data_IF_664806677232
#
_entry.id   IF_664806677232
#
_cell.length_a   1.000
_cell.length_b   1.000
_cell.length_c   1.000
_cell.angle_alpha   90.00
_cell.angle_beta   90.00
_cell.angle_gamma   90.00
#
_symmetry.space_group_name_H-M   'P 1'
#
loop_
_entity.id
_entity.type
_entity.pdbx_description
1 polymer ?
#
# COMPACT_ATOMS: atom_id res chain seq x y z
N UNK A 1 -40.55 -38.92 4.53
CA UNK A 1 -39.71 -37.85 4.87
C UNK A 1 -40.29 -37.55 5.69
N UNK A 2 -39.00 -37.29 7.02
CA UNK A 2 -39.82 -36.09 8.12
C UNK A 2 -40.13 -34.68 7.34
N UNK A 3 -41.28 -34.52 7.58
CA UNK A 3 -41.53 -33.14 7.15
C UNK A 3 -40.69 -32.08 8.30
N UNK A 4 -40.06 -31.23 7.27
CA UNK A 4 -39.35 -30.36 7.53
C UNK A 4 -40.36 -29.35 8.57
N UNK A 5 -40.33 -29.30 9.65
CA UNK A 5 -41.22 -27.98 10.56
C UNK A 5 -40.97 -26.61 10.03
N UNK A 6 -41.44 -25.74 9.38
CA UNK A 6 -41.19 -24.42 9.24
C UNK A 6 -41.14 -23.37 9.81
N UNK A 7 -41.47 -23.25 11.39
CA UNK A 7 -41.05 -22.53 12.63
C UNK A 7 -39.53 -23.01 12.62
N UNK A 8 -39.14 -24.68 12.65
CA UNK A 8 -37.95 -24.98 13.82
C UNK A 8 -37.12 -24.18 12.64
N UNK A 9 -37.54 -24.19 11.09
CA UNK A 9 -36.04 -23.70 10.01
C UNK A 9 -36.41 -22.32 10.30
N UNK A 10 -37.52 -21.36 10.53
CA UNK A 10 -36.87 -20.06 10.79
C UNK A 10 -36.05 -19.31 12.05
N UNK A 11 -36.63 -20.33 12.87
CA UNK A 11 -35.68 -20.36 14.45
C UNK A 11 -34.43 -20.41 14.16
N UNK A 12 -33.97 -21.80 13.65
CA UNK A 12 -32.67 -22.00 12.84
C UNK A 12 -31.94 -20.76 12.06
N UNK A 13 -32.61 -19.96 11.09
CA UNK A 13 -32.48 -19.05 10.58
C UNK A 13 -31.70 -17.79 11.15
N UNK A 14 -32.96 -17.51 12.31
CA UNK A 14 -32.54 -16.43 13.04
C UNK A 14 -30.83 -16.90 13.79
N UNK A 15 -30.54 -17.84 14.34
CA UNK A 15 -29.54 -18.14 14.90
C UNK A 15 -27.94 -17.76 13.99
N UNK A 16 -28.42 -18.33 12.40
CA UNK A 16 -27.82 -18.17 11.77
C UNK A 16 -27.28 -16.51 11.52
N UNK A 17 -28.34 -15.87 10.79
CA UNK A 17 -28.30 -14.41 10.83
C UNK A 17 -27.94 -13.30 12.14
N UNK A 18 -28.07 -13.98 13.39
CA UNK A 18 -27.33 -13.22 14.35
C UNK A 18 -25.98 -13.20 14.52
N UNK A 19 -25.73 -14.62 13.85
CA UNK A 19 -23.99 -14.87 13.99
C UNK A 19 -23.62 -14.15 12.59
N UNK A 20 -24.18 -13.93 11.72
CA UNK A 20 -23.78 -13.55 10.63
C UNK A 20 -23.55 -11.75 10.93
N UNK A 21 -24.09 -11.49 11.88
CA UNK A 21 -24.38 -9.70 12.64
C UNK A 21 -23.46 -9.26 13.45
N UNK A 22 -23.43 -10.39 14.49
CA UNK A 22 -22.21 -10.64 15.45
C UNK A 22 -20.74 -10.02 14.98
N UNK A 23 -20.83 -11.07 14.03
CA UNK A 23 -19.22 -11.24 13.34
C UNK A 23 -18.92 -9.78 12.29
N UNK A 24 -19.72 -9.29 11.61
CA UNK A 24 -19.71 -7.84 10.78
C UNK A 24 -19.24 -7.03 12.16
N UNK A 25 -20.18 -7.11 12.76
CA UNK A 25 -20.13 -6.22 14.25
C UNK A 25 -19.07 -6.39 14.84
N UNK A 26 -18.25 -7.52 15.03
CA UNK A 26 -16.78 -7.57 15.28
C UNK A 26 -15.70 -7.23 14.14
N UNK A 27 -15.76 -7.05 12.80
CA UNK A 27 -15.41 -6.33 12.31
C UNK A 27 -15.42 -4.90 12.46
N UNK A 28 -16.41 -4.40 12.44
CA UNK A 28 -16.69 -2.59 12.65
C UNK A 28 -15.59 -2.33 14.43
N UNK A 29 -15.60 -3.20 15.00
CA UNK A 29 -15.11 -3.39 16.44
C UNK A 29 -13.47 -2.52 16.30
N UNK A 30 -13.03 -3.28 15.11
CA UNK A 30 -11.81 -3.26 14.95
C UNK A 30 -11.25 -2.19 13.97
N UNK A 31 -11.96 -1.90 12.55
CA UNK A 31 -12.07 -0.74 11.89
C UNK A 31 -12.80 0.15 11.81
N UNK A 32 -14.21 0.38 12.37
CA UNK A 32 -14.21 1.23 12.56
C UNK A 32 -15.07 2.29 11.63
N UNK A 33 -15.02 1.44 10.74
CA UNK A 33 -16.10 1.89 9.35
C UNK A 33 -17.78 1.41 9.49
N UNK A 34 -17.79 2.78 9.15
CA UNK A 34 -19.63 2.88 9.47
C UNK A 34 -20.45 2.35 8.34
N UNK A 35 -20.04 1.87 7.12
CA UNK A 35 -20.76 0.38 7.24
C UNK A 35 -21.10 -0.47 7.19
N UNK A 36 -19.88 -1.05 7.84
CA UNK A 36 -20.09 -2.54 8.97
C UNK A 36 -21.18 -2.34 9.36
N UNK A 37 -21.22 -1.44 10.82
CA UNK A 37 -22.47 -1.28 11.55
C UNK A 37 -23.42 -1.13 11.07
N UNK A 38 -23.98 -0.59 9.85
CA UNK A 38 -25.13 -1.14 9.08
C UNK A 38 -25.58 -2.21 8.06
N UNK A 39 -24.44 -2.60 7.74
CA UNK A 39 -24.54 -4.11 7.43
C UNK A 39 -24.85 -5.16 8.73
N UNK A 40 -24.24 -5.10 9.51
CA UNK A 40 -24.65 -5.93 10.98
C UNK A 40 -26.11 -5.51 11.73
N UNK A 41 -26.41 -4.28 11.14
CA UNK A 41 -27.86 -3.56 11.27
C UNK A 41 -28.69 -4.90 10.38
N UNK A 42 -28.30 -4.77 9.21
CA UNK A 42 -29.45 -5.63 8.54
C UNK A 42 -29.36 -7.12 8.52
N UNK A 43 -28.26 -7.97 9.66
CA UNK A 43 -28.23 -8.99 9.75
C UNK A 43 -29.29 -9.16 11.10
N UNK A 44 -29.11 -8.25 12.00
CA UNK A 44 -29.97 -8.02 13.45
C UNK A 44 -31.41 -7.81 12.68
N UNK A 45 -31.92 -7.37 11.95
CA UNK A 45 -32.80 -7.06 11.32
C UNK A 45 -33.98 -8.69 10.94
N UNK A 46 -32.84 -9.35 10.13
CA UNK A 46 -33.17 -10.13 9.74
C UNK A 46 -33.63 -11.37 10.45
N UNK A 47 -32.79 -11.24 11.69
CA UNK A 47 -32.71 -11.96 12.73
C UNK A 47 -33.57 -12.14 13.67
N UNK A 48 -34.49 -10.73 14.21
CA UNK A 48 -35.81 -9.94 14.81
C UNK A 48 -36.83 -10.41 12.96
N UNK A 49 -36.78 -10.53 12.25
CA UNK A 49 -37.98 -10.81 11.09
C UNK A 49 -38.08 -12.02 11.31
N UNK A 50 -36.83 -13.57 11.26
CA UNK A 50 -37.20 -14.77 11.43
C UNK A 50 -37.51 -15.39 12.77
N UNK A 51 -37.30 -14.64 13.73
CA UNK A 51 -37.76 -14.93 14.99
C UNK A 51 -39.08 -14.75 15.36
N UNK A 52 -39.70 -13.31 14.75
CA UNK A 52 -41.03 -13.05 14.78
C UNK A 52 -41.90 -13.95 13.75
N UNK A 53 -41.44 -14.24 12.50
CA UNK A 53 -42.49 -15.27 11.69
C UNK A 53 -41.88 -17.08 12.19
N UNK A 54 -41.11 -16.87 13.33
CA UNK A 54 -41.21 -18.74 13.28
C UNK A 54 -42.22 -18.56 14.29
N UNK A 55 -42.80 -18.10 15.57
CA UNK A 55 -43.51 -17.64 16.68
C UNK A 55 -44.89 -17.24 16.23
N UNK A 56 -45.39 -17.08 14.92
CA UNK A 56 -46.78 -16.83 14.43
C UNK A 56 -47.65 -17.42 15.23
N UNK A 57 -47.81 -18.62 16.25
CA UNK A 57 -49.11 -19.16 16.36
C UNK A 57 -49.05 -18.95 17.79
N UNK A 58 -48.31 -18.16 18.23
CA UNK A 58 -48.24 -17.58 19.54
C UNK A 58 -48.03 -16.19 19.59
N UNK A 59 -47.69 -15.28 18.55
CA UNK A 59 -47.67 -13.84 18.04
C UNK A 59 -48.85 -13.20 17.29
N UNK A 60 -49.50 -11.97 18.13
CA UNK A 60 -50.90 -11.72 17.00
C UNK A 60 -50.14 -11.24 15.70
N UNK A 61 -50.78 -11.22 14.31
CA UNK A 61 -50.67 -10.75 13.19
C UNK A 61 -50.18 -9.88 12.95
N UNK A 62 -50.04 -8.82 13.29
CA UNK A 62 -48.98 -7.51 13.36
C UNK A 62 -47.85 -7.49 13.53
N UNK A 63 -47.64 -8.65 14.48
CA UNK A 63 -46.00 -8.65 15.14
C UNK A 63 -45.30 -9.49 14.33
N UNK A 64 -45.78 -10.88 14.10
CA UNK A 64 -45.46 -12.07 13.33
C UNK A 64 -45.70 -11.93 11.88
N UNK A 65 -46.58 -11.03 10.91
CA UNK A 65 -46.83 -11.15 10.07
C UNK A 65 -45.92 -9.57 9.23
N UNK A 66 -46.63 -8.54 10.26
CA UNK A 66 -46.72 -7.03 9.26
C UNK A 66 -45.11 -6.90 9.72
N UNK A 67 -44.60 -6.73 10.98
CA UNK A 67 -43.25 -6.67 11.56
C UNK A 67 -42.25 -7.24 11.32
N UNK A 68 -42.43 -8.54 11.21
CA UNK A 68 -41.48 -9.76 11.03
C UNK A 68 -41.42 -10.05 9.61
N UNK A 69 -42.33 -9.36 8.15
CA UNK A 69 -41.77 -9.48 7.08
C UNK A 69 -41.18 -7.84 6.55
N UNK A 70 -41.74 -6.68 7.20
CA UNK A 70 -41.26 -5.73 7.38
C UNK A 70 -40.22 -5.81 7.48
N UNK A 71 -39.46 -6.41 8.99
CA UNK A 71 -38.06 -6.61 9.43
C UNK A 71 -37.42 -7.20 8.56
N UNK A 72 -37.41 -8.13 7.84
CA UNK A 72 -36.86 -9.00 6.61
C UNK A 72 -36.54 -7.68 5.48
N UNK A 73 -37.47 -6.72 4.96
CA UNK A 73 -37.63 -5.87 3.89
C UNK A 73 -36.35 -4.64 4.95
N UNK A 74 -36.30 -4.35 5.98
CA UNK A 74 -35.50 -3.36 6.35
C UNK A 74 -34.13 -3.88 6.32
N UNK A 75 -33.59 -5.62 6.69
CA UNK A 75 -32.56 -5.88 6.32
C UNK A 75 -31.98 -5.30 4.80
N UNK A 76 -32.52 -5.74 3.71
CA UNK A 76 -32.38 -5.54 2.61
C UNK A 76 -31.79 -4.10 2.31
N UNK A 77 -32.66 -2.73 2.81
CA UNK A 77 -32.34 -1.58 3.15
C UNK A 77 -31.32 -1.44 3.75
N UNK A 78 -31.05 -1.83 4.86
CA UNK A 78 -29.73 -1.73 5.93
C UNK A 78 -28.73 -2.14 5.04
N UNK A 79 -28.37 -3.00 4.25
CA UNK A 79 -27.65 -3.59 3.35
C UNK A 79 -27.53 -2.93 2.15
N UNK A 80 -28.38 -2.44 1.25
CA UNK A 80 -28.29 -1.12 1.10
C UNK A 80 -27.64 -0.15 1.29
N UNK A 81 -27.88 0.61 2.02
CA UNK A 81 -27.42 1.79 2.79
C UNK A 81 -25.80 1.59 3.19
N UNK A 82 -25.71 0.49 3.68
CA UNK A 82 -24.07 0.13 3.91
C UNK A 82 -23.49 0.18 2.70
N UNK A 83 -23.89 -0.21 1.86
CA UNK A 83 -23.12 -0.44 0.43
C UNK A 83 -23.13 1.12 0.08
N UNK A 84 -23.94 1.84 -0.23
CA UNK A 84 -24.05 3.15 -0.44
C UNK A 84 -22.71 4.16 0.07
N UNK A 85 -22.60 3.58 1.99
CA UNK A 85 -21.69 4.53 2.50
C UNK A 85 -20.23 4.06 2.12
N UNK A 86 -20.16 2.86 1.82
CA UNK A 86 -18.86 1.88 1.30
C UNK A 86 -18.18 2.69 0.21
N UNK A 87 -19.18 2.70 -0.68
CA UNK A 87 -19.01 3.40 -2.10
C UNK A 87 -18.81 5.00 -2.05
N UNK A 88 -19.31 5.49 -1.35
CA UNK A 88 -19.47 7.15 -1.29
C UNK A 88 -20.43 7.54 -2.39
N UNK A 89 -21.59 6.38 -2.63
CA UNK A 89 -22.34 6.60 -3.46
C UNK A 89 -23.76 7.37 -2.23
N UNK A 90 -24.35 7.97 -4.01
CA UNK A 90 -25.75 8.89 -3.31
C UNK A 90 -26.78 7.95 -3.20
N UNK A 91 -27.88 8.48 -2.19
CA UNK A 91 -28.70 6.98 -1.57
C UNK A 91 -30.12 7.51 -3.00
N UNK A 92 -30.66 6.24 -2.72
CA UNK A 92 -32.08 6.19 -3.65
C UNK A 92 -32.84 6.27 -2.81
N UNK A 93 -33.92 6.55 -2.50
CA UNK A 93 -36.11 6.81 -1.92
C UNK A 93 -36.25 5.81 -2.30
N UNK A 94 -36.17 4.69 -3.26
CA UNK A 94 -36.89 3.75 -3.97
C UNK A 94 -36.87 2.66 -2.91
N UNK A 95 -35.70 1.93 -2.34
CA UNK A 95 -36.05 0.59 -1.01
C UNK A 95 -36.96 1.23 -0.19
N UNK A 96 -36.74 2.41 0.54
CA UNK A 96 -37.83 3.03 1.30
C UNK A 96 -39.59 3.01 1.08
N UNK A 97 -39.46 3.60 -0.14
CA UNK A 97 -40.75 3.32 -0.72
C UNK A 97 -41.37 1.98 -1.06
N UNK A 98 -40.60 1.21 -1.67
CA UNK A 98 -40.95 -0.08 -1.55
C UNK A 98 -40.92 -0.71 -0.44
N UNK A 99 -40.47 -0.55 1.02
CA UNK A 99 -40.88 -1.28 2.38
C UNK A 99 -41.80 -0.88 3.06
N UNK A 100 -42.17 0.73 2.59
CA UNK A 100 -43.43 1.05 3.18
C UNK A 100 -44.72 0.94 2.28
N UNK A 101 -44.63 0.87 0.90
CA UNK A 101 -45.83 0.03 0.58
C UNK A 101 -46.09 -1.36 0.83
N UNK A 102 -44.99 -2.16 1.16
CA UNK A 102 -45.22 -3.46 1.68
C UNK A 102 -45.99 -3.43 2.83
N UNK A 103 -45.66 -2.71 3.89
CA UNK A 103 -46.25 -2.97 4.97
C UNK A 103 -47.79 -2.75 4.84
N UNK A 104 -48.01 -1.34 4.25
CA UNK A 104 -49.21 -1.18 3.98
C UNK A 104 -50.28 -1.91 3.15
N UNK A 105 -49.75 -2.73 2.27
CA UNK A 105 -49.87 -3.73 1.43
C UNK A 105 -50.50 -5.14 2.42
N UNK A 106 -49.07 -5.54 3.25
CA UNK A 106 -49.68 -6.48 4.08
C UNK A 106 -50.42 -6.70 5.22
N UNK A 107 -50.58 -5.10 5.69
CA UNK A 107 -51.51 -4.46 6.34
C UNK A 107 -53.11 -4.61 6.11
N UNK A 108 -53.23 -4.47 4.84
CA UNK A 108 -54.25 -4.40 3.88
C UNK A 108 -54.83 -6.07 3.79
N UNK A 109 -53.73 -7.04 3.16
CA UNK A 109 -54.16 -8.78 3.31
C UNK A 109 -54.30 -9.51 4.64
N UNK A 110 -53.94 -8.90 5.56
CA UNK A 110 -54.01 -9.22 6.69
C UNK A 110 -55.41 -9.05 7.16
N UNK A 111 -55.47 -8.23 7.41
CA UNK A 111 -57.22 -7.84 8.49
C UNK A 111 -58.18 -7.22 7.45
N UNK A 112 -58.00 -6.60 5.82
CA UNK A 112 -59.52 -6.28 5.22
C UNK A 112 -59.95 -7.46 4.36
N UNK A 113 -58.66 -8.22 3.69
CA UNK A 113 -58.80 -9.04 2.14
C UNK A 113 -58.00 -9.92 2.85
N UNK A 114 -58.24 -11.05 3.29
CA UNK A 114 -57.29 -11.97 4.41
C UNK A 114 -56.83 -12.93 2.88
N UNK A 115 -55.30 -13.13 2.56
CA UNK A 115 -55.10 -13.73 1.63
C UNK A 115 -53.37 -14.22 1.59
N UNK A 116 -53.51 -15.45 2.24
CA UNK A 116 -52.54 -15.62 2.32
C UNK A 116 -50.80 -15.53 0.98
N UNK A 117 -51.80 -15.94 0.13
CA UNK A 117 -50.83 -16.23 -0.91
C UNK A 117 -50.24 -14.57 -1.81
N UNK A 118 -51.38 -13.85 -1.33
CA UNK A 118 -50.94 -12.51 -2.08
C UNK A 118 -49.84 -11.81 -1.43
N UNK A 119 -49.77 -12.22 0.34
CA UNK A 119 -49.02 -11.75 0.82
C UNK A 119 -47.35 -12.10 0.87
N UNK A 120 -47.57 -13.43 0.62
CA UNK A 120 -45.83 -14.23 0.52
C UNK A 120 -45.97 -13.25 -1.02
N UNK A 121 -46.70 -12.83 -2.38
CA UNK A 121 -46.07 -12.21 -3.47
C UNK A 121 -45.81 -11.03 -3.09
N UNK A 122 -46.37 -10.16 -2.56
CA UNK A 122 -45.76 -8.80 -1.89
C UNK A 122 -44.57 -9.17 -1.57
N UNK A 123 -44.85 -9.83 -0.25
CA UNK A 123 -43.41 -9.61 0.01
C UNK A 123 -41.94 -10.18 -0.33
N UNK A 124 -42.40 -11.21 -1.58
CA UNK A 124 -41.07 -11.56 -2.66
C UNK A 124 -41.04 -10.53 -3.91
N UNK A 125 -42.17 -9.69 -4.18
CA UNK A 125 -42.16 -8.92 -5.31
C UNK A 125 -41.23 -7.60 -4.48
N UNK A 126 -41.37 -7.31 -3.35
CA UNK A 126 -41.16 -6.30 -2.39
C UNK A 126 -38.92 -6.45 -2.47
N UNK A 127 -38.77 -7.54 -1.87
CA UNK A 127 -37.54 -7.77 -1.89
C UNK A 127 -37.00 -7.80 -3.00
N UNK A 128 -36.82 -8.65 -3.98
CA UNK A 128 -36.91 -8.39 -5.11
C UNK A 128 -36.28 -7.12 -6.13
N UNK A 129 -37.38 -5.96 -5.88
CA UNK A 129 -37.33 -5.03 -5.95
C UNK A 129 -36.00 -3.98 -5.15
N UNK A 130 -35.85 -4.14 -3.77
CA UNK A 130 -34.95 -3.36 -3.18
C UNK A 130 -33.93 -4.11 -3.94
N UNK A 131 -33.82 -4.92 -3.65
CA UNK A 131 -32.46 -5.78 -3.73
C UNK A 131 -31.75 -5.45 -5.76
N UNK A 132 -32.94 -5.37 -6.43
CA UNK A 132 -32.74 -5.07 -7.67
C UNK A 132 -32.07 -3.50 -7.62
N UNK A 133 -32.50 -2.67 -6.89
CA UNK A 133 -32.13 -1.29 -6.37
C UNK A 133 -30.49 -1.60 -6.08
N UNK A 134 -30.00 -2.13 -4.89
CA UNK A 134 -28.49 -2.78 -4.44
C UNK A 134 -27.58 -2.55 -5.07
N UNK A 135 -28.51 -3.93 -6.55
CA UNK A 135 -27.59 -4.25 -7.10
C UNK A 135 -27.23 -3.54 -8.70
N UNK A 136 -28.02 -2.51 -8.86
CA UNK A 136 -27.87 -1.35 -9.56
C UNK A 136 -27.13 -0.28 -9.10
N UNK A 137 -26.89 -0.14 -8.22
CA UNK A 137 -25.62 0.69 -7.41
C UNK A 137 -24.53 -0.07 -7.63
N UNK A 138 -24.36 -0.90 -7.47
CA UNK A 138 -23.10 -1.63 -7.29
C UNK A 138 -22.72 -1.73 -9.26
N UNK A 139 -23.67 -2.41 -10.23
CA UNK A 139 -23.15 -2.05 -11.28
C UNK A 139 -22.40 -1.01 -11.87
N UNK A 140 -23.54 0.38 -11.41
CA UNK A 140 -23.26 1.53 -11.96
C UNK A 140 -22.01 2.33 -11.40
N UNK A 141 -21.60 2.11 -10.18
CA UNK A 141 -20.63 1.94 -9.72
C UNK A 141 -18.94 1.18 -10.09
N UNK A 142 -19.08 0.38 -10.80
CA UNK A 142 -18.02 -0.71 -11.31
C UNK A 142 -16.73 0.30 -12.01
N UNK A 143 -17.28 1.39 -12.67
CA UNK A 143 -16.16 1.78 -13.50
C UNK A 143 -15.09 3.08 -12.44
N UNK A 144 -15.84 2.81 -11.18
CA UNK A 144 -14.65 3.71 -10.08
C UNK A 144 -13.91 2.72 -9.87
N UNK A 145 -12.60 3.40 -10.18
CA UNK A 145 -11.25 2.74 -9.65
C UNK A 145 -10.77 3.03 -8.26
N UNK A 146 -10.97 1.77 -7.36
CA UNK A 146 -10.14 1.29 -6.44
C UNK A 146 -11.65 0.80 -5.34
N UNK A 147 -12.24 -0.34 -5.99
CA UNK A 147 -12.99 -0.91 -4.94
C UNK A 147 -12.95 -2.30 -5.54
N UNK A 148 -12.27 -2.83 -5.72
CA UNK A 148 -12.26 -4.67 -6.19
C UNK A 148 -13.66 -4.92 -4.68
N UNK A 149 -14.01 -6.24 -5.45
CA UNK A 149 -14.64 -7.04 -4.76
C UNK A 149 -15.99 -7.13 -4.65
N UNK A 150 -16.82 -5.58 -5.57
CA UNK A 150 -18.36 -5.36 -6.22
C UNK A 150 -18.81 -6.76 -7.07
N UNK A 151 -18.11 -7.22 -7.45
CA UNK A 151 -18.94 -8.11 -8.52
C UNK A 151 -18.91 -9.90 -7.24
N UNK A 152 -18.09 -9.58 -6.54
CA UNK A 152 -18.31 -10.89 -5.36
C UNK A 152 -20.03 -10.81 -4.66
N UNK A 153 -20.62 -9.63 -4.50
CA UNK A 153 -21.77 -9.10 -3.80
C UNK A 153 -22.84 -9.20 -4.89
N UNK A 154 -22.53 -8.68 -6.02
CA UNK A 154 -23.77 -8.96 -7.36
C UNK A 154 -23.90 -10.11 -7.63
N UNK A 155 -23.36 -11.36 -7.51
CA UNK A 155 -23.81 -12.92 -7.65
C UNK A 155 -24.89 -12.95 -6.73
N UNK A 156 -24.81 -13.04 -5.42
CA UNK A 156 -25.26 -13.59 -4.41
C UNK A 156 -26.58 -12.99 -4.30
N UNK A 157 -26.87 -11.29 -4.49
CA UNK A 157 -27.66 -10.69 -4.61
C UNK A 157 -28.61 -11.01 -5.80
N UNK A 158 -27.80 -11.29 -7.00
CA UNK A 158 -28.75 -11.67 -8.08
C UNK A 158 -29.44 -13.25 -7.82
N UNK A 159 -28.92 -14.31 -7.04
CA UNK A 159 -29.24 -15.45 -6.75
C UNK A 159 -30.58 -14.79 -5.42
N UNK A 160 -30.39 -13.54 -4.72
CA UNK A 160 -31.71 -13.53 -3.69
C UNK A 160 -32.55 -13.06 -4.95
N UNK A 161 -32.54 -12.22 -5.39
CA UNK A 161 -33.52 -11.77 -6.42
C UNK A 161 -34.33 -12.88 -7.29
N UNK A 162 -33.49 -13.69 -8.28
CA UNK A 162 -33.69 -14.84 -8.34
C UNK A 162 -34.57 -16.17 -7.60
N UNK A 163 -34.55 -16.76 -6.36
CA UNK A 163 -35.35 -17.34 -5.77
C UNK A 163 -36.68 -16.54 -5.11
N UNK A 164 -36.70 -15.14 -5.25
CA UNK A 164 -37.65 -14.57 -4.54
C UNK A 164 -38.67 -14.38 -5.44
N UNK A 165 -38.21 -13.97 -6.96
CA UNK A 165 -39.11 -14.10 -8.04
C UNK A 165 -39.96 -15.49 -8.45
N UNK A 166 -39.08 -17.02 -8.13
CA UNK A 166 -39.36 -17.98 -8.06
C UNK A 166 -40.58 -17.97 -7.10
N UNK A 167 -40.24 -17.79 -5.93
CA UNK A 167 -41.10 -17.95 -4.96
C UNK A 167 -42.80 -16.82 -5.42
N UNK A 168 -42.46 -15.95 -5.44
CA UNK A 168 -43.67 -14.90 -5.81
C UNK A 168 -44.48 -15.91 -7.18
N UNK A 169 -43.83 -16.50 -8.63
CA UNK A 169 -44.39 -17.21 -9.35
C UNK A 169 -44.95 -18.35 -8.28
N UNK A 170 -43.89 -19.52 -8.11
CA UNK A 170 -44.33 -20.61 -7.55
C UNK A 170 -45.22 -20.60 -6.40
N UNK A 171 -45.79 -19.47 -5.14
CA UNK A 171 -47.27 -19.04 -4.52
C UNK A 171 -48.13 -18.79 -5.81
N UNK A 172 -48.00 -18.67 -7.27
CA UNK A 172 -49.82 -19.00 -7.71
C UNK A 172 -49.80 -20.34 -8.41
N UNK A 173 -48.90 -20.77 -8.12
CA UNK A 173 -49.20 -22.10 -8.62
C UNK A 173 -49.56 -23.05 -7.50
N UNK A 174 -48.67 -22.83 -6.43
CA UNK A 174 -48.88 -24.08 -5.13
C UNK A 174 -49.01 -23.04 -4.14
N UNK A 175 -50.71 -23.20 -3.97
CA UNK A 175 -51.24 -22.35 -3.05
C UNK A 175 -51.16 -22.71 -1.71
N UNK A 176 -50.49 -21.78 -0.79
CA UNK A 176 -49.51 -21.52 0.62
C UNK A 176 -51.19 -21.92 1.40
N UNK A 177 -50.97 -22.96 2.16
CA UNK A 177 -52.20 -23.24 3.10
C UNK A 177 -52.56 -21.84 4.14
N UNK A 178 -54.12 -21.94 4.46
CA UNK A 178 -54.29 -20.55 5.15
C UNK A 178 -53.39 -20.63 6.46
N UNK A 179 -52.65 -21.68 7.27
CA UNK A 179 -51.64 -21.36 8.09
C UNK A 179 -50.21 -21.58 7.37
N UNK A 180 -49.21 -20.97 7.25
CA UNK A 180 -48.00 -20.33 6.71
C UNK A 180 -47.36 -21.58 7.01
N UNK A 181 -47.12 -21.52 8.33
CA UNK A 181 -45.98 -22.02 8.96
C UNK A 181 -46.40 -24.11 8.89
N UNK A 182 -47.72 -24.07 7.81
CA UNK A 182 -48.01 -25.73 7.47
C UNK A 182 -48.07 -26.17 6.17
N UNK A 183 -46.77 -25.15 5.47
CA UNK A 183 -46.90 -25.02 3.70
C UNK A 183 -45.31 -25.98 3.93
N UNK A 184 -45.65 -26.57 3.07
CA UNK A 184 -44.89 -27.63 2.81
C UNK A 184 -43.23 -27.62 2.13
N UNK A 185 -42.72 -28.52 2.08
CA UNK A 185 -41.41 -28.50 0.96
C UNK A 185 -41.12 -27.24 -0.05
N UNK A 186 -42.09 -26.64 -0.28
CA UNK A 186 -41.75 -25.79 -1.32
C UNK A 186 -41.18 -24.47 -0.65
N UNK A 187 -42.07 -24.34 0.48
CA UNK A 187 -41.74 -22.50 1.02
C UNK A 187 -40.51 -22.77 2.04
N UNK A 188 -39.72 -23.87 2.46
CA UNK A 188 -38.71 -24.03 2.87
C UNK A 188 -37.59 -24.22 1.89
N UNK A 189 -37.85 -25.00 1.00
CA UNK A 189 -36.82 -24.42 -0.12
C UNK A 189 -36.20 -23.17 -0.60
N UNK A 190 -37.70 -22.19 -0.89
CA UNK A 190 -37.25 -20.99 -1.23
C UNK A 190 -36.73 -20.11 -0.17
N UNK A 191 -36.92 -20.86 1.38
CA UNK A 191 -36.43 -19.69 2.71
C UNK A 191 -34.84 -20.36 2.71
N UNK A 192 -34.67 -21.56 2.19
CA UNK A 192 -33.61 -21.91 2.61
C UNK A 192 -32.34 -20.88 1.45
N UNK A 193 -32.92 -20.64 0.35
CA UNK A 193 -31.96 -20.01 -1.23
C UNK A 193 -32.21 -18.76 -0.46
N UNK A 194 -32.95 -18.31 -0.34
CA UNK A 194 -32.81 -16.53 0.88
C UNK A 194 -31.86 -16.90 1.77
N UNK A 195 -31.64 -17.70 3.00
CA UNK A 195 -30.00 -17.68 3.68
C UNK A 195 -29.40 -17.82 2.81
N UNK A 196 -28.80 -19.11 2.04
CA UNK A 196 -28.37 -18.95 1.18
C UNK A 196 -27.51 -18.16 0.72
N UNK A 197 -28.16 -17.18 0.27
CA UNK A 197 -27.97 -16.17 -0.61
C UNK A 197 -27.35 -14.51 0.70
N UNK A 198 -27.86 -14.84 2.01
CA UNK A 198 -27.97 -13.62 2.82
C UNK A 198 -26.45 -14.44 3.28
N UNK A 199 -26.34 -15.28 3.59
CA UNK A 199 -24.56 -16.13 3.96
C UNK A 199 -23.54 -15.81 2.82
N UNK A 200 -23.79 -15.61 1.67
CA UNK A 200 -22.87 -15.29 0.47
C UNK A 200 -22.85 -13.79 0.18
N UNK A 201 -23.74 -13.15 0.73
CA UNK A 201 -23.55 -11.60 0.92
C UNK A 201 -22.92 -11.17 2.20
N UNK A 202 -23.11 -11.43 3.28
CA UNK A 202 -21.89 -11.53 4.09
C UNK A 202 -20.85 -11.75 3.67
N UNK A 203 -20.25 -12.32 3.21
CA UNK A 203 -19.06 -13.24 2.66
C UNK A 203 -18.14 -12.23 1.46
N UNK A 204 -19.20 -11.72 0.99
CA UNK A 204 -19.10 -10.88 0.04
C UNK A 204 -18.64 -9.16 0.86
N UNK A 205 -19.52 -8.75 1.69
CA UNK A 205 -18.87 -7.60 2.38
C UNK A 205 -18.03 -7.40 2.73
N UNK A 206 -17.62 -8.80 3.13
CA UNK A 206 -16.00 -9.03 4.58
C UNK A 206 -15.27 -8.72 3.32
N UNK A 207 -15.43 -9.76 1.94
CA UNK A 207 -14.03 -9.65 1.05
C UNK A 207 -13.64 -8.23 0.28
N UNK A 208 -15.34 -7.37 -0.51
CA UNK A 208 -15.14 -6.26 -0.26
C UNK A 208 -14.59 -5.12 0.85
N UNK A 209 -14.60 -5.18 2.27
CA UNK A 209 -13.59 -4.67 2.96
C UNK A 209 -12.22 -4.85 2.96
N UNK A 210 -12.25 -6.31 2.80
CA UNK A 210 -10.96 -6.67 2.55
C UNK A 210 -10.17 -6.28 1.31
N UNK A 211 -10.74 -6.57 0.30
CA UNK A 211 -10.09 -5.93 -0.86
C UNK A 211 -10.07 -4.47 -0.35
N UNK A 212 -10.62 -3.49 0.01
CA UNK A 212 -10.31 -2.06 -0.11
C UNK A 212 -9.22 -1.85 0.70
N UNK A 213 -9.08 -2.50 2.08
CA UNK A 213 -7.52 -2.33 2.67
C UNK A 213 -6.71 -2.46 2.52
N UNK A 214 -6.61 -3.89 1.53
CA UNK A 214 -5.55 -4.36 0.83
C UNK A 214 -5.33 -3.23 -0.28
N UNK A 215 -5.57 -2.58 -1.22
CA UNK A 215 -5.69 -1.65 -1.78
C UNK A 215 -5.01 -0.26 -0.79
N UNK A 216 -5.56 -0.14 0.01
CA UNK A 216 -5.05 1.13 0.79
C UNK A 216 -3.56 0.93 1.23
N UNK A 217 -3.17 -0.20 1.79
CA UNK A 217 -1.91 -0.64 2.16
C UNK A 217 -1.07 -1.01 1.11
N UNK A 218 -1.10 -1.89 0.04
CA UNK A 218 -0.41 -1.72 -1.21
C UNK A 218 0.00 0.04 -1.37
N UNK A 219 -0.84 1.21 -1.65
CA UNK A 219 -0.61 2.31 -1.93
C UNK A 219 -0.07 3.02 -0.68
N UNK A 220 0.01 3.20 0.58
CA UNK A 220 0.66 3.38 1.74
C UNK A 220 1.71 2.95 1.82
N UNK A 221 2.64 1.41 1.42
CA UNK A 221 3.65 0.89 0.89
C UNK A 221 4.19 1.25 -0.06
N UNK A 222 4.14 1.62 -0.92
CA UNK A 222 4.50 2.40 -2.16
C UNK A 222 4.99 4.06 -1.78
N UNK A 223 4.24 4.47 -1.10
CA UNK A 223 4.59 5.94 -0.96
C UNK A 223 5.52 6.15 0.21
N UNK A 224 5.78 4.96 1.41
CA UNK A 224 6.72 4.95 2.02
C UNK A 224 7.77 4.24 1.53
N UNK A 225 7.88 3.79 -0.14
CA UNK A 225 8.87 3.10 -0.31
C UNK A 225 9.72 3.80 -1.32
N UNK A 226 8.92 4.73 -1.92
CA UNK A 226 9.28 5.82 -2.56
C UNK A 226 9.94 7.20 -1.82
N UNK A 227 9.11 7.47 -0.24
CA UNK A 227 9.93 8.20 0.56
C UNK A 227 11.93 8.06 1.30
N UNK A 228 11.47 6.70 1.28
CA UNK A 228 12.99 5.87 1.87
C UNK A 228 13.44 5.90 0.76
N UNK A 229 13.20 5.90 -0.93
CA UNK A 229 14.57 5.98 -2.11
C UNK A 229 14.66 7.33 -1.55
N UNK A 230 13.82 8.26 -1.96
CA UNK A 230 14.31 9.65 -1.48
C UNK A 230 15.33 10.23 -0.22
N UNK A 231 14.88 9.80 0.32
CA UNK A 231 15.85 9.69 1.68
C UNK A 231 17.57 9.51 1.09
N UNK A 232 17.08 8.30 0.66
CA UNK A 232 18.59 7.21 0.57
C UNK A 232 19.39 8.04 -0.48
N UNK A 233 18.76 8.58 -1.57
CA UNK A 233 19.24 9.69 -2.23
C UNK A 233 19.90 10.70 -1.87
N UNK A 234 19.60 12.06 -0.93
CA UNK A 234 19.50 13.07 -0.15
C UNK A 234 20.65 12.54 0.80
N UNK A 235 20.92 10.70 1.23
CA UNK A 235 21.91 10.82 2.48
C UNK A 235 23.12 10.15 1.03
N UNK A 236 23.19 10.23 -0.25
CA UNK A 236 24.30 9.75 -0.92
C UNK A 236 25.22 10.96 -1.22
N UNK A 237 24.66 12.04 -0.80
CA UNK A 237 25.40 13.25 -1.01
C UNK A 237 26.40 14.04 -0.24
N UNK A 238 27.04 14.97 -0.16
CA UNK A 238 27.96 15.62 0.83
C UNK A 238 27.11 17.32 0.53
N UNK A 239 26.18 17.63 1.70
CA UNK A 239 25.92 18.98 1.98
C UNK A 239 26.50 19.94 1.72
N UNK A 240 27.98 20.01 1.92
CA UNK A 240 28.94 21.09 1.56
C UNK A 240 29.60 21.28 0.09
N UNK A 241 30.01 20.21 -0.41
CA UNK A 241 30.41 20.06 -1.65
C UNK A 241 29.52 19.81 -2.63
N UNK A 242 28.46 18.98 -2.32
CA UNK A 242 27.48 18.75 -3.59
C UNK A 242 28.42 17.13 -4.10
N UNK A 243 29.46 16.56 -3.64
CA UNK A 243 29.69 15.64 -3.82
C UNK A 243 29.29 14.39 -3.53
N UNK A 244 29.47 13.16 -4.36
CA UNK A 244 29.58 11.94 -3.68
C UNK A 244 29.97 11.96 -1.83
N UNK A 245 29.17 11.26 -1.42
CA UNK A 245 29.75 11.15 0.05
C UNK A 245 30.62 9.62 -0.24
N UNK A 246 30.88 9.44 1.25
CA UNK A 246 31.33 8.54 1.71
C UNK A 246 30.60 6.77 1.32
N UNK A 247 29.83 7.35 2.05
CA UNK A 247 28.44 6.14 1.52
C UNK A 247 28.31 5.68 0.17
N UNK A 248 28.35 6.61 -0.68
CA UNK A 248 27.86 6.61 -2.26
C UNK A 248 29.07 6.15 -2.78
N UNK A 249 30.32 6.46 -2.56
CA UNK A 249 31.72 5.87 -2.30
C UNK A 249 31.74 4.44 -2.52
N UNK A 250 31.55 3.68 -1.32
CA UNK A 250 31.93 2.29 -0.51
C UNK A 250 31.00 1.59 -1.68
N UNK A 251 29.78 2.17 -1.81
CA UNK A 251 28.79 1.50 -2.55
C UNK A 251 29.31 1.13 -4.10
N UNK A 252 29.77 2.23 -4.52
CA UNK A 252 30.01 2.58 -5.97
C UNK A 252 31.62 1.40 -6.40
N UNK A 253 32.40 1.56 -5.34
CA UNK A 253 34.15 0.90 -4.89
C UNK A 253 32.98 -0.38 -5.30
N UNK A 254 32.45 -1.06 -4.33
CA UNK A 254 32.00 -2.21 -4.66
C UNK A 254 31.59 -2.69 -5.57
N UNK A 255 30.82 -1.95 -6.15
CA UNK A 255 30.18 -2.55 -7.95
C UNK A 255 31.08 -2.32 -8.97
N UNK A 256 32.03 -1.61 -8.86
CA UNK A 256 33.20 -1.13 -9.76
C UNK A 256 33.99 -2.41 -9.47
N UNK A 257 34.31 -2.67 -8.45
CA UNK A 257 35.48 -3.70 -7.85
C UNK A 257 34.85 -5.47 -8.25
N UNK A 258 33.61 -5.46 -8.18
CA UNK A 258 32.76 -7.22 -8.83
C UNK A 258 32.69 -6.68 -10.37
N UNK A 259 32.56 -5.66 -10.76
CA UNK A 259 32.68 -5.11 -12.14
C UNK A 259 34.17 -5.39 -12.83
N UNK A 260 34.93 -5.07 -12.44
CA UNK A 260 36.42 -5.36 -12.38
C UNK A 260 36.98 -6.76 -12.68
N UNK A 261 36.69 -7.37 -11.36
CA UNK A 261 36.85 -8.57 -11.12
C UNK A 261 36.12 -9.70 -12.23
N UNK A 262 34.92 -9.85 -12.35
CA UNK A 262 34.33 -10.37 -13.77
C UNK A 262 35.05 -10.00 -15.01
N UNK A 263 35.72 -8.63 -15.09
CA UNK A 263 36.28 -8.28 -16.25
C UNK A 263 37.60 -8.45 -16.45
N UNK A 264 38.40 -8.49 -15.63
CA UNK A 264 40.00 -9.17 -15.61
C UNK A 264 40.47 -7.98 -16.03
N UNK A 265 40.20 -6.56 -15.30
CA UNK A 265 39.99 -5.61 -15.78
C UNK A 265 40.75 -4.81 -14.64
N UNK A 266 41.52 -3.58 -15.05
CA UNK A 266 42.14 -2.62 -13.46
C UNK A 266 41.56 -1.97 -12.84
N UNK A 267 41.24 -1.61 -11.66
CA UNK A 267 41.15 -0.62 -11.12
C UNK A 267 41.86 -0.32 -10.55
N UNK A 268 41.83 1.52 -10.44
CA UNK A 268 42.89 2.43 -9.56
C UNK A 268 41.86 3.74 -8.61
N UNK A 269 42.35 3.91 -7.21
CA UNK A 269 42.18 4.45 -5.93
C UNK A 269 43.29 5.26 -6.38
N UNK A 270 42.34 6.86 -6.22
CA UNK A 270 43.04 8.03 -5.83
C UNK A 270 42.63 8.52 -4.65
N UNK A 271 43.23 8.79 -3.80
CA UNK A 271 43.12 9.48 -2.17
C UNK A 271 44.08 10.88 -2.08
N UNK A 272 43.17 11.98 -1.74
CA UNK A 272 43.69 13.03 -1.69
C UNK A 272 43.67 13.76 -0.75
N UNK A 273 44.15 15.13 -0.12
CA UNK A 273 44.18 15.64 1.00
C UNK A 273 44.19 17.09 0.56
N UNK A 274 43.76 17.96 1.11
CA UNK A 274 44.40 19.21 1.44
C UNK A 274 45.41 19.46 2.43
N UNK A 275 46.37 19.91 1.61
CA UNK A 275 47.50 20.01 2.41
C UNK A 275 47.83 21.31 3.47
N UNK A 276 47.40 21.07 4.63
CA UNK A 276 47.83 21.93 5.87
C UNK A 276 46.59 22.95 5.86
N UNK A 277 45.47 21.94 5.60
CA UNK A 277 43.58 23.04 5.99
C UNK A 277 43.53 23.03 6.86
N UNK A 278 44.15 22.26 8.53
CA UNK A 278 43.80 22.59 9.85
C UNK A 278 44.55 24.19 10.05
N UNK A 279 45.69 24.58 9.55
CA UNK A 279 46.32 25.46 9.63
C UNK A 279 45.39 27.03 8.62
N UNK A 280 44.87 26.40 7.55
CA UNK A 280 43.91 27.25 6.96
C UNK A 280 43.00 27.87 7.90
N UNK A 281 42.12 26.51 7.78
CA UNK A 281 41.24 27.31 9.35
C UNK A 281 41.31 27.86 10.19
N UNK A 282 42.66 27.63 11.11
CA UNK A 282 43.22 28.52 12.09
C UNK A 282 43.28 29.75 11.94
N UNK A 283 43.85 30.17 10.58
CA UNK A 283 43.99 31.74 10.04
C UNK A 283 42.99 31.74 9.49
N UNK A 284 42.11 31.52 8.20
CA UNK A 284 40.90 32.14 8.09
C UNK A 284 40.04 32.01 8.42
N UNK A 285 39.32 30.73 9.30
CA UNK A 285 38.03 30.46 10.09
C UNK A 285 37.71 29.61 9.16
N UNK A 286 36.88 28.97 9.82
CA UNK A 286 35.70 27.89 8.93
C UNK A 286 35.07 28.29 8.63
N UNK A 287 34.81 28.97 7.85
CA UNK A 287 33.36 29.56 6.80
C UNK A 287 34.46 29.90 5.66
N UNK A 288 35.46 30.51 5.45
CA UNK A 288 36.44 30.33 4.86
C UNK A 288 37.04 29.18 4.24
N UNK A 289 37.18 27.95 4.91
CA UNK A 289 37.29 26.62 5.14
C UNK A 289 36.44 25.91 4.52
N UNK A 290 35.36 26.38 4.85
CA UNK A 290 34.34 25.66 3.81
C UNK A 290 33.88 25.90 2.05
N UNK A 291 34.40 27.45 1.92
CA UNK A 291 34.53 27.57 0.62
C UNK A 291 35.66 27.07 0.19
N UNK A 292 37.03 26.81 0.75
CA UNK A 292 37.80 26.15 0.46
C UNK A 292 37.69 25.14 -0.65
N UNK A 293 36.94 24.53 0.38
CA UNK A 293 36.48 22.56 -0.37
C UNK A 293 35.60 22.89 -1.00
N UNK A 294 34.61 23.80 -1.20
CA UNK A 294 33.45 23.85 -2.28
C UNK A 294 34.22 24.28 -3.83
N UNK A 295 35.32 24.75 -3.41
CA UNK A 295 35.92 25.28 -4.75
C UNK A 295 36.80 24.04 -5.14
N UNK A 296 37.47 23.29 -4.19
CA UNK A 296 38.25 22.31 -4.22
C UNK A 296 37.32 21.40 -4.96
N UNK A 297 36.16 20.85 -4.33
CA UNK A 297 35.12 19.62 -4.79
C UNK A 297 35.14 20.41 -6.77
N UNK A 298 34.57 21.17 -6.85
CA UNK A 298 34.36 21.70 -8.10
C UNK A 298 35.40 21.69 -8.99
N UNK A 299 36.66 21.82 -8.61
CA UNK A 299 37.88 21.49 -9.35
C UNK A 299 37.89 19.85 -9.70
N UNK A 300 38.02 19.05 -8.75
CA UNK A 300 37.81 17.69 -8.71
C UNK A 300 37.10 17.41 -9.83
N UNK A 301 35.71 17.75 -9.98
CA UNK A 301 34.38 17.72 -11.01
C UNK A 301 35.12 17.90 -12.13
N UNK A 302 35.42 19.07 -12.69
CA UNK A 302 35.91 19.31 -13.93
C UNK A 302 36.89 18.10 -14.46
N UNK A 303 37.70 17.51 -13.58
CA UNK A 303 39.05 16.94 -14.59
C UNK A 303 38.53 15.29 -14.08
N UNK A 304 37.46 14.59 -13.37
CA UNK A 304 36.60 13.07 -13.48
C UNK A 304 35.18 13.53 -14.00
N UNK A 305 35.26 12.40 -15.30
CA UNK A 305 33.57 12.73 -15.58
C UNK A 305 33.21 11.67 -17.05
N UNK A 306 34.24 10.73 -17.19
CA UNK A 306 34.31 9.51 -17.49
C UNK A 306 33.57 8.53 -16.81
N UNK A 307 32.39 7.59 -17.85
CA UNK A 307 31.80 6.81 -16.88
C UNK A 307 32.43 5.77 -16.25
N UNK A 308 31.89 5.57 -15.21
CA UNK A 308 32.36 4.45 -14.01
C UNK A 308 33.42 5.12 -13.36
N UNK A 309 33.73 6.69 -13.33
CA UNK A 309 34.87 7.26 -12.81
C UNK A 309 33.95 8.21 -11.75
N UNK A 310 34.25 8.31 -10.53
CA UNK A 310 33.39 8.37 -9.47
C UNK A 310 34.58 9.73 -8.14
N UNK A 311 33.83 11.03 -8.15
CA UNK A 311 34.93 11.55 -6.98
C UNK A 311 34.04 11.77 -5.95
N UNK A 312 34.37 11.67 -5.17
CA UNK A 312 33.48 11.71 -3.31
C UNK A 312 34.11 12.59 -2.44
N UNK A 313 33.51 12.97 -1.63
CA UNK A 313 34.25 13.24 0.20
C UNK A 313 34.25 12.55 0.86
N UNK A 314 35.72 11.44 1.15
CA UNK A 314 35.87 10.29 1.91
C UNK A 314 35.33 10.84 3.87
N UNK A 315 35.80 12.61 3.45
CA UNK A 315 35.71 12.75 5.12
C UNK A 315 36.64 14.27 5.49
N UNK A 316 36.30 15.30 6.37
CA UNK A 316 36.91 16.49 6.43
C UNK A 316 37.48 17.19 5.32
N UNK A 317 38.35 17.03 4.95
CA UNK A 317 39.21 17.40 4.04
C UNK A 317 39.58 16.08 3.08
N UNK A 318 39.52 15.29 3.33
CA UNK A 318 39.62 13.81 2.19
C UNK A 318 38.50 13.82 1.20
N UNK A 319 39.36 13.65 0.14
CA UNK A 319 38.54 13.15 -1.52
C UNK A 319 39.06 12.25 -1.70
N UNK A 320 38.36 11.39 -2.81
CA UNK A 320 38.34 9.86 -3.34
C UNK A 320 38.36 10.16 -4.93
N UNK A 321 38.72 9.35 -5.26
CA UNK A 321 38.40 9.10 -7.16
C UNK A 321 38.58 7.84 -7.11
N UNK A 322 37.73 7.20 -7.37
CA UNK A 322 37.40 6.01 -8.67
C UNK A 322 37.81 6.33 -10.07
N UNK A 323 38.92 5.40 -10.31
CA UNK A 323 38.86 5.04 -11.99
C UNK A 323 39.32 3.97 -12.58
N UNK A 324 38.13 3.71 -13.38
CA UNK A 324 38.06 1.97 -13.41
C UNK A 324 39.22 1.76 -14.71
N UNK A 325 39.63 1.38 -14.84
CA UNK A 325 40.57 0.69 -16.50
C UNK A 325 41.18 1.48 -16.80
N UNK A 326 42.21 2.39 -16.25
CA UNK A 326 42.76 3.00 -16.39
C UNK A 326 44.50 2.64 -15.96
N UNK A 327 45.15 2.22 -16.50
CA UNK A 327 46.99 1.80 -15.88
C UNK A 327 47.67 2.72 -14.96
N UNK A 328 48.93 2.40 -14.23
CA UNK A 328 49.63 2.87 -13.56
C UNK A 328 50.40 4.46 -14.04
N UNK A 329 50.28 4.56 -15.33
CA UNK A 329 50.28 5.88 -16.17
C UNK A 329 49.66 7.20 -15.88
N UNK A 330 48.52 6.65 -16.89
CA UNK A 330 47.11 6.80 -17.35
C UNK A 330 46.55 7.74 -15.44
N UNK A 331 46.80 6.86 -14.34
CA UNK A 331 45.98 6.85 -13.13
C UNK A 331 46.59 8.24 -12.17
N UNK A 332 48.44 8.07 -12.28
CA UNK A 332 49.34 9.08 -12.37
C UNK A 332 48.74 10.52 -12.69
N UNK A 333 48.79 10.40 -14.02
CA UNK A 333 48.51 11.48 -15.00
C UNK A 333 46.79 12.13 -14.33
N UNK A 334 45.84 11.58 -14.37
CA UNK A 334 44.92 11.85 -13.76
C UNK A 334 44.79 12.79 -12.56
N UNK A 335 45.89 12.17 -11.59
CA UNK A 335 46.07 12.49 -10.14
C UNK A 335 46.84 14.22 -10.31
N UNK A 336 48.02 14.21 -11.17
CA UNK A 336 48.36 15.71 -11.28
C UNK A 336 47.95 16.28 -11.98
N UNK A 337 46.89 16.40 -12.69
CA UNK A 337 45.57 17.07 -14.05
C UNK A 337 45.40 17.61 -12.60
N UNK A 338 45.06 16.78 -11.50
CA UNK A 338 43.78 17.34 -10.25
C UNK A 338 44.60 18.21 -10.10
N UNK A 339 45.93 18.05 -9.45
CA UNK A 339 46.52 18.64 -8.29
C UNK A 339 47.07 20.04 -9.10
N UNK A 340 47.09 20.23 -10.33
CA UNK A 340 47.20 21.35 -11.18
C UNK A 340 46.42 22.04 -10.83
N UNK A 341 45.16 21.56 -11.35
CA UNK A 341 43.84 22.33 -11.39
C UNK A 341 43.68 22.95 -9.89
N UNK A 342 43.74 22.41 -8.62
CA UNK A 342 43.64 23.14 -7.19
C UNK A 342 44.32 23.92 -7.17
N UNK A 343 45.38 23.83 -7.94
CA UNK A 343 46.78 25.08 -7.66
C UNK A 343 47.07 25.83 -8.28
N UNK A 344 45.78 26.03 -9.91
CA UNK A 344 45.26 26.60 -10.44
C UNK A 344 44.25 27.52 -10.16
N UNK A 345 43.62 26.91 -9.53
CA UNK A 345 42.32 27.64 -8.54
C UNK A 345 42.80 29.03 -7.54
N UNK A 346 43.84 29.18 -7.31
CA UNK A 346 44.70 30.00 -6.30
C UNK A 346 44.48 30.67 -5.33
N UNK A 347 44.02 29.80 -4.65
CA UNK A 347 43.10 30.18 -2.93
C UNK A 347 44.15 30.60 -2.19
N UNK A 348 44.22 31.98 -1.80
CA UNK A 348 45.43 32.07 -1.00
C UNK A 348 45.13 31.30 0.35
N UNK A 349 47.12 30.58 0.08
CA UNK A 349 47.32 29.83 2.32
C UNK A 349 48.46 30.54 2.69
N UNK A 350 47.93 31.90 3.71
CA UNK A 350 49.58 32.51 3.44
C UNK A 350 50.35 31.59 4.58
N UNK A 351 49.69 30.57 5.44
CA UNK A 351 50.83 29.54 6.38
C UNK A 351 50.87 28.49 5.86
N UNK A 352 51.24 28.38 4.50
CA UNK A 352 51.03 26.89 3.86
C UNK A 352 53.10 27.19 3.95
N UNK A 353 53.19 25.88 4.13
CA UNK A 353 55.18 25.81 4.54
C UNK A 353 55.66 25.31 2.99
N UNK A 354 54.71 25.02 2.12
CA UNK A 354 55.09 24.67 0.74
C UNK A 354 55.42 26.17 0.20
N UNK A 355 56.36 25.89 -1.14
CA UNK A 355 56.87 27.42 -1.80
C UNK A 355 56.11 27.97 -2.32
N UNK A 356 54.63 27.86 -2.22
CA UNK A 356 53.67 28.62 -2.85
C UNK A 356 52.45 28.79 -1.72
N UNK A 357 52.41 30.33 -1.82
CA UNK A 357 51.47 30.76 -0.63
C UNK A 357 49.56 30.35 -1.29
N UNK A 358 49.48 29.29 -1.72
CA UNK A 358 48.14 28.72 -2.16
C UNK A 358 48.07 27.64 -1.84
N UNK A 359 46.77 27.09 -1.45
CA UNK A 359 46.06 26.24 -1.46
C UNK A 359 46.02 24.72 -2.28
N UNK A 360 46.92 24.16 -1.85
CA UNK A 360 47.15 22.74 -2.44
C UNK A 360 47.02 21.26 -2.08
N UNK A 361 47.13 20.67 -3.13
CA UNK A 361 46.67 18.91 -2.41
C UNK A 361 47.80 18.10 -2.34
N UNK A 362 48.67 16.80 -1.93
CA UNK A 362 49.04 16.00 -1.65
C UNK A 362 47.75 14.49 -2.19
N UNK A 363 48.48 13.95 -2.75
CA UNK A 363 47.56 12.95 -3.44
C UNK A 363 48.47 11.29 -3.70
N UNK A 364 47.53 10.10 -3.28
CA UNK A 364 47.73 8.92 -3.10
C UNK A 364 47.31 7.85 -4.48
N UNK A 365 47.88 7.25 -4.87
CA UNK A 365 47.32 6.52 -6.37
C UNK A 365 47.46 4.85 -5.97
N UNK A 366 46.66 4.36 -6.29
CA UNK A 366 46.96 2.70 -6.00
C UNK A 366 46.41 2.29 -6.76
N UNK A 367 46.81 1.23 -7.41
CA UNK A 367 46.14 0.01 -8.88
C UNK A 367 45.97 -1.15 -8.30
N UNK A 368 45.19 -1.97 -8.97
CA UNK A 368 45.13 -3.85 -8.36
C UNK A 368 44.27 -3.74 -9.57
N UNK A 369 44.64 -4.96 -9.91
CA UNK A 369 43.60 -6.25 -10.44
C UNK A 369 42.90 -7.04 -9.36
N UNK A 370 41.55 -6.76 -9.66
CA UNK A 370 41.01 -7.23 -8.46
C UNK A 370 40.76 -8.97 -8.78
N UNK A 371 41.27 -9.74 -7.51
CA UNK A 371 40.84 -11.41 -8.38
C UNK A 371 40.57 -11.83 -7.00
N UNK A 372 40.20 -11.27 -6.20
CA UNK A 372 39.43 -12.22 -4.75
C UNK A 372 38.22 -10.88 -4.10
N UNK A 373 37.49 -11.31 -3.53
CA UNK A 373 36.67 -10.53 -2.40
C UNK A 373 37.40 -10.63 -1.14
N UNK A 374 37.63 -9.41 -0.19
CA UNK A 374 38.65 -8.97 0.68
C UNK A 374 39.54 -8.19 0.18
N UNK A 375 40.25 -7.79 -0.96
CA UNK A 375 41.16 -7.28 -1.07
C UNK A 375 40.88 -5.95 -1.27
N UNK A 376 39.51 -5.07 -1.36
CA UNK A 376 39.19 -4.09 -1.99
C UNK A 376 40.02 -3.04 -0.55
N UNK A 377 39.88 -3.51 0.63
CA UNK A 377 40.80 -3.01 1.79
C UNK A 377 42.23 -3.08 2.03
N UNK A 378 42.69 -3.27 0.94
CA UNK A 378 44.54 -3.08 0.58
C UNK A 378 44.39 -2.38 -0.30
N UNK A 379 43.79 -1.87 -1.36
CA UNK A 379 43.52 -1.00 -2.28
C UNK A 379 43.68 0.33 -1.71
N UNK A 380 42.32 0.37 -0.68
CA UNK A 380 42.22 2.00 -0.37
C UNK A 380 43.64 1.76 0.75
N UNK A 381 44.17 1.12 1.63
CA UNK A 381 45.34 0.92 2.27
C UNK A 381 46.67 1.74 1.61
N UNK A 382 47.04 1.10 0.62
CA UNK A 382 47.89 1.67 -0.32
C UNK A 382 47.81 2.67 -1.18
N UNK A 383 46.47 2.77 -1.04
CA UNK A 383 46.26 4.43 -1.50
C UNK A 383 46.38 5.73 -0.94
N UNK A 384 45.96 5.20 0.86
CA UNK A 384 46.08 5.90 1.78
C UNK A 384 48.04 6.01 2.26
N UNK A 385 48.55 4.84 2.08
CA UNK A 385 50.39 4.69 2.23
C UNK A 385 50.83 5.60 1.21
N UNK A 386 50.41 6.01 0.03
CA UNK A 386 51.00 6.91 -1.03
C UNK A 386 50.36 8.15 -0.68
N UNK A 387 49.28 8.12 -0.10
CA UNK A 387 49.23 9.72 0.53
C UNK A 387 49.80 10.18 1.21
N UNK A 388 49.78 8.96 2.37
CA UNK A 388 50.96 9.74 3.36
C UNK A 388 52.50 9.45 3.18
N UNK A 389 52.81 9.17 2.23
CA UNK A 389 54.32 9.36 1.37
C UNK A 389 54.33 10.62 0.24
N UNK A 390 53.39 10.99 -0.22
CA UNK A 390 53.40 11.90 -0.62
C UNK A 390 53.42 13.82 0.64
N UNK A 391 52.45 13.15 1.87
CA UNK A 391 52.58 14.51 2.92
C UNK A 391 54.03 14.66 3.22
N UNK A 392 55.00 13.25 3.41
CA UNK A 392 56.21 12.90 3.58
C UNK A 392 57.27 13.66 2.81
N UNK A 393 57.33 13.70 1.77
CA UNK A 393 58.00 14.01 0.57
C UNK A 393 57.95 15.69 0.58
N UNK A 394 57.20 15.95 0.95
CA UNK A 394 57.15 17.88 0.95
C UNK A 394 56.06 18.48 0.04
N UNK A 395 54.62 17.80 -0.06
CA UNK A 395 53.18 17.78 -0.45
C UNK A 395 53.15 18.39 -1.68
N UNK A 396 52.05 18.78 -1.84
CA UNK A 396 51.78 19.21 -3.72
C UNK A 396 52.42 18.41 -4.49
N UNK A 397 52.20 16.76 -3.95
CA UNK A 397 52.39 15.85 -5.32
C UNK A 397 51.48 14.95 -5.29
N UNK A 398 51.76 13.67 -6.27
CA UNK A 398 51.64 12.63 -6.69
C UNK A 398 52.74 11.51 -6.48
N UNK A 399 51.91 10.85 -5.75
CA UNK A 399 53.03 8.77 -5.16
C UNK A 399 51.96 8.23 -5.36
N UNK A 400 52.70 7.32 -6.10
CA UNK A 400 52.14 6.01 -6.05
C UNK A 400 53.01 5.22 -5.81
N UNK A 401 52.95 4.27 -4.62
CA UNK A 401 53.86 3.12 -4.29
C UNK A 401 53.61 1.78 -4.79
N UNK A 402 54.75 1.48 -5.46
CA UNK A 402 54.83 0.14 -6.40
C UNK A 402 55.00 -1.08 -5.51
N UNK A 403 53.90 -1.23 -5.15
CA UNK A 403 53.58 -2.92 -4.51
C UNK A 403 54.66 -4.13 -4.92
#
# INVERSE_FOLDING_TARGET
>A
MPHLDLANFYFFSCLVELTLGIGVLALWCRAKIPSLVLWASGFFCSTLGYLLISQRHELPDWISVITGNSALSLSSVMLYLGSCIFIGARRSLAPFVFLLLEAVLLSYFTYIHYDTNIRVYIHSLSQSLITSVHILLLLKTMHVKGNPGRVDAIIPLSFFVLFMLLRAIGSSIFPSPQDFLAAGNFQVLFSLGGLVAHIGSALAFANMHSAALHAKLNARTAELEEANRQLEVMSMTDFLTGLPNRRKFDMVMEAEWQRAMRQGRRLALIMLDIDQFKAYNDHYGHQSGDLCLQRVARALQVKVHRAGELVARYGGEEFVVILPELDAAQACAVGERIRHEVEAQQIAHATNAAATPVVTVSIGVALCYPQREGQLNCLLQEADASLYEAKHRGRNRVVMLQA
#
